data_IF_380321810638
#
_entry.id   IF_380321810638
#
_cell.length_a   1.000
_cell.length_b   1.000
_cell.length_c   1.000
_cell.angle_alpha   90.00
_cell.angle_beta   90.00
_cell.angle_gamma   90.00
#
_symmetry.space_group_name_H-M   'P 1'
#
loop_
_entity.id
_entity.type
_entity.pdbx_description
1 polymer ?
#
# COMPACT_ATOMS: atom_id res chain seq x y z
N UNK A 1 33.22 -54.42 15.38
CA UNK A 1 32.60 -54.36 14.03
C UNK A 1 32.18 -53.28 14.19
N UNK A 2 32.46 -52.24 13.06
CA UNK A 2 31.72 -50.87 12.36
C UNK A 2 30.39 -51.12 11.84
N UNK A 3 29.69 -50.42 12.08
CA UNK A 3 28.15 -50.11 12.15
C UNK A 3 27.84 -50.11 10.69
N UNK A 4 27.09 -50.96 9.60
CA UNK A 4 27.03 -50.64 8.35
C UNK A 4 25.76 -50.10 7.76
N UNK A 5 26.28 -49.11 7.16
CA UNK A 5 25.46 -47.95 6.10
C UNK A 5 24.46 -48.09 5.91
N UNK A 6 23.29 -47.97 5.99
CA UNK A 6 21.99 -48.39 5.56
C UNK A 6 21.86 -47.68 3.73
N UNK A 7 21.10 -48.46 3.14
CA UNK A 7 21.20 -48.46 1.66
C UNK A 7 20.62 -47.13 1.01
N UNK A 8 21.32 -46.41 0.21
CA UNK A 8 20.93 -45.36 -0.38
C UNK A 8 19.30 -45.72 -1.36
N UNK A 9 18.55 -44.51 -0.92
CA UNK A 9 16.93 -44.52 -1.32
C UNK A 9 17.71 -44.07 -3.18
N UNK A 10 17.32 -45.11 -4.13
CA UNK A 10 17.09 -44.74 -5.65
C UNK A 10 16.57 -43.08 -5.37
N UNK A 11 17.58 -41.98 -6.58
CA UNK A 11 17.62 -40.75 -6.93
C UNK A 11 16.40 -41.09 -7.53
N UNK A 12 15.46 -39.70 -7.53
CA UNK A 12 13.77 -39.65 -8.24
C UNK A 12 14.23 -40.01 -9.98
N UNK A 13 12.84 -40.42 -10.85
CA UNK A 13 13.46 -40.58 -12.06
C UNK A 13 13.33 -39.28 -12.98
N UNK A 14 14.06 -39.06 -14.06
CA UNK A 14 14.99 -38.07 -14.95
C UNK A 14 12.99 -37.38 -14.94
N UNK A 15 12.89 -35.86 -14.72
CA UNK A 15 12.03 -35.41 -15.45
C UNK A 15 12.29 -34.97 -16.65
N UNK A 16 10.93 -35.73 -17.62
CA UNK A 16 10.97 -35.52 -19.39
C UNK A 16 11.60 -33.90 -19.23
N UNK A 17 11.63 -33.56 -20.33
CA UNK A 17 11.07 -32.15 -20.49
C UNK A 17 11.65 -31.96 -21.96
N UNK A 18 10.29 -31.49 -22.14
CA UNK A 18 10.08 -31.06 -23.96
C UNK A 18 10.27 -29.58 -23.66
N UNK A 19 10.87 -28.94 -25.07
CA UNK A 19 10.68 -27.79 -25.15
C UNK A 19 10.22 -27.31 -26.24
N UNK A 20 9.46 -26.85 -26.27
CA UNK A 20 9.03 -25.96 -27.56
C UNK A 20 9.55 -24.55 -28.08
N UNK A 21 9.62 -24.27 -29.22
CA UNK A 21 10.25 -22.66 -29.71
C UNK A 21 8.23 -22.16 -29.93
N UNK A 22 8.11 -21.00 -29.42
CA UNK A 22 6.85 -20.19 -29.28
C UNK A 22 7.11 -18.76 -29.37
N UNK A 23 7.07 -18.18 -30.36
CA UNK A 23 7.45 -16.66 -30.44
C UNK A 23 5.83 -15.77 -30.75
N UNK A 24 5.83 -15.42 -29.10
CA UNK A 24 4.73 -14.52 -29.21
C UNK A 24 5.13 -12.68 -28.75
N UNK A 25 5.22 -12.60 -29.62
CA UNK A 25 5.03 -10.54 -29.19
C UNK A 25 3.59 -10.43 -28.32
N UNK A 26 3.61 -9.43 -27.08
CA UNK A 26 2.61 -8.94 -26.36
C UNK A 26 3.58 -7.47 -26.25
N UNK A 27 2.33 -6.57 -26.79
CA UNK A 27 2.87 -5.35 -26.84
C UNK A 27 1.92 -4.49 -25.39
N UNK A 28 2.83 -3.47 -24.24
CA UNK A 28 2.00 -3.22 -23.14
C UNK A 28 0.76 -3.26 -23.20
N UNK A 29 0.31 -3.21 -22.03
CA UNK A 29 -1.23 -3.32 -22.23
C UNK A 29 -2.10 -3.93 -22.44
N UNK A 30 -1.87 -5.31 -23.40
CA UNK A 30 -2.47 -5.93 -24.04
C UNK A 30 -2.33 -6.95 -23.71
N UNK A 31 -3.44 -7.85 -24.35
CA UNK A 31 -4.02 -9.45 -23.89
C UNK A 31 -3.66 -9.69 -25.41
N UNK A 32 -3.40 -11.25 -25.13
CA UNK A 32 -3.45 -12.06 -26.44
C UNK A 32 -2.93 -13.32 -25.88
N UNK A 33 -4.63 -14.44 -26.75
CA UNK A 33 -4.46 -15.46 -26.91
C UNK A 33 -3.09 -16.01 -27.32
N UNK A 34 -2.64 -17.36 -26.81
CA UNK A 34 -1.47 -18.34 -27.67
C UNK A 34 -2.27 -19.68 -27.50
N UNK A 35 -0.85 -20.54 -28.32
CA UNK A 35 -1.67 -21.78 -28.10
C UNK A 35 -0.82 -22.32 -27.57
N UNK A 36 -0.04 -21.77 -26.36
CA UNK A 36 0.83 -22.78 -25.88
C UNK A 36 -0.13 -23.27 -24.61
N UNK A 37 0.10 -24.99 -24.17
CA UNK A 37 -0.57 -25.09 -23.55
C UNK A 37 -0.65 -24.73 -21.83
N UNK A 38 -1.75 -25.18 -21.32
CA UNK A 38 -1.45 -24.96 -20.22
C UNK A 38 -0.93 -26.29 -18.81
N UNK A 39 -0.42 -26.07 -17.83
CA UNK A 39 0.31 -27.09 -16.97
C UNK A 39 -0.98 -27.93 -16.94
N UNK A 40 -0.92 -29.07 -16.41
CA UNK A 40 -1.87 -29.96 -15.79
C UNK A 40 -1.94 -29.29 -14.23
N UNK A 41 -3.16 -29.33 -13.64
CA UNK A 41 -3.10 -29.13 -12.32
C UNK A 41 -2.58 -30.04 -11.35
N UNK A 42 -1.62 -29.87 -10.54
CA UNK A 42 -1.28 -30.56 -9.80
C UNK A 42 0.21 -31.89 -10.37
N UNK A 43 0.12 -31.83 -11.67
CA UNK A 43 1.29 -32.94 -12.10
C UNK A 43 2.03 -32.72 -13.04
N UNK A 44 2.29 -31.03 -13.93
CA UNK A 44 2.92 -30.59 -14.32
C UNK A 44 3.48 -29.19 -14.01
N UNK A 45 4.55 -28.69 -14.64
CA UNK A 45 5.32 -27.62 -14.48
C UNK A 45 5.37 -26.83 -16.07
N UNK A 46 4.85 -25.85 -16.58
CA UNK A 46 5.17 -25.40 -17.95
C UNK A 46 6.36 -23.98 -17.73
N UNK A 47 7.36 -24.45 -17.97
CA UNK A 47 8.51 -23.21 -17.81
C UNK A 47 8.80 -22.19 -18.94
N UNK A 48 8.39 -20.48 -19.00
CA UNK A 48 8.03 -20.01 -19.93
C UNK A 48 9.54 -18.86 -19.93
N UNK A 49 9.96 -18.66 -20.79
CA UNK A 49 10.84 -17.76 -21.34
C UNK A 49 10.62 -16.33 -22.18
N UNK A 50 10.86 -15.64 -21.46
CA UNK A 50 10.12 -13.68 -21.69
C UNK A 50 11.33 -13.41 -22.06
N UNK A 51 11.43 -11.88 -22.96
CA UNK A 51 12.55 -11.37 -23.51
C UNK A 51 11.80 -9.56 -23.46
N UNK A 52 12.47 -9.33 -22.61
CA UNK A 52 12.29 -7.80 -22.54
C UNK A 52 13.07 -6.60 -22.14
N UNK A 53 13.14 -5.68 -23.47
CA UNK A 53 14.22 -4.82 -23.53
C UNK A 53 16.07 -5.53 -23.81
N UNK A 54 15.91 -6.67 -24.68
CA UNK A 54 17.05 -7.71 -24.53
C UNK A 54 17.27 -8.67 -23.90
N UNK A 55 16.77 -8.50 -22.38
CA UNK A 55 17.06 -9.29 -21.48
C UNK A 55 16.35 -10.38 -21.29
N UNK A 56 16.60 -11.61 -21.00
CA UNK A 56 15.70 -12.90 -20.78
C UNK A 56 15.22 -12.80 -19.08
N UNK A 57 13.93 -13.42 -19.10
CA UNK A 57 13.52 -13.92 -17.65
C UNK A 57 13.05 -15.13 -17.85
N UNK A 58 12.58 -15.64 -16.94
CA UNK A 58 12.19 -17.28 -16.44
C UNK A 58 10.57 -17.63 -15.50
N UNK A 59 10.07 -18.32 -15.85
CA UNK A 59 8.93 -18.21 -14.87
C UNK A 59 8.79 -19.77 -15.06
N UNK A 60 8.35 -20.10 -14.00
CA UNK A 60 7.47 -21.76 -14.13
C UNK A 60 5.75 -21.31 -13.89
N UNK A 61 5.04 -22.12 -14.29
CA UNK A 61 3.69 -22.04 -14.41
C UNK A 61 2.93 -23.42 -14.17
N UNK A 62 1.71 -23.59 -13.06
CA UNK A 62 1.38 -22.91 -12.21
C UNK A 62 3.02 -22.85 -11.01
N UNK A 63 3.11 -21.82 -10.73
CA UNK A 63 3.77 -20.71 -9.75
C UNK A 63 3.65 -21.72 -8.09
N UNK A 64 5.43 -22.01 -7.22
CA UNK A 64 5.07 -22.73 -6.55
C UNK A 64 4.06 -22.00 -5.42
N UNK A 65 3.92 -20.48 -5.44
CA UNK A 65 3.43 -19.29 -4.62
C UNK A 65 1.71 -19.54 -5.49
N UNK A 66 0.85 -19.00 -4.59
CA UNK A 66 -0.45 -19.23 -4.48
C UNK A 66 -1.30 -18.06 -4.95
N UNK A 67 0.04 -16.79 -4.97
CA UNK A 67 -0.22 -15.20 -5.16
C UNK A 67 0.13 -14.99 -6.50
N UNK A 68 1.27 -13.70 -6.51
CA UNK A 68 2.19 -13.82 -7.70
C UNK A 68 3.67 -14.25 -7.34
N UNK A 69 4.50 -14.47 -8.60
CA UNK A 69 5.92 -14.60 -8.17
C UNK A 69 6.75 -14.00 -9.26
N UNK A 70 7.83 -13.56 -8.95
CA UNK A 70 8.95 -12.49 -9.57
C UNK A 70 9.73 -13.66 -10.70
N UNK A 71 9.42 -13.03 -11.73
CA UNK A 71 10.70 -14.16 -12.64
C UNK A 71 11.93 -13.98 -12.22
N UNK A 72 12.43 -14.74 -12.52
CA UNK A 72 14.04 -15.44 -12.69
C UNK A 72 14.80 -14.73 -13.88
N UNK A 73 15.68 -13.69 -13.03
CA UNK A 73 16.37 -12.77 -14.53
C UNK A 73 17.56 -14.13 -14.79
N UNK A 74 17.10 -14.44 -16.06
CA UNK A 74 18.52 -15.06 -16.69
C UNK A 74 20.14 -14.43 -16.95
N UNK A 75 19.34 -13.08 -17.15
CA UNK A 75 20.72 -12.40 -17.32
C UNK A 75 20.90 -11.09 -16.48
N UNK A 76 21.51 -9.39 -16.89
CA UNK A 76 21.44 -8.35 -16.04
C UNK A 76 20.56 -7.31 -16.54
N UNK A 77 19.02 -8.15 -16.54
CA UNK A 77 18.45 -7.09 -16.67
C UNK A 77 17.78 -6.45 -15.69
N UNK A 78 17.27 -5.34 -15.98
CA UNK A 78 17.30 -4.41 -15.02
C UNK A 78 16.08 -4.15 -14.23
N UNK A 79 14.84 -4.77 -14.59
CA UNK A 79 13.63 -4.49 -14.44
C UNK A 79 13.32 -6.47 -13.45
N UNK A 80 12.51 -5.65 -12.41
CA UNK A 80 12.03 -7.24 -11.69
C UNK A 80 10.43 -7.81 -12.74
N UNK A 81 10.17 -8.48 -12.95
CA UNK A 81 8.81 -9.29 -13.69
C UNK A 81 8.18 -9.80 -12.64
N UNK A 82 7.02 -9.40 -12.16
CA UNK A 82 6.20 -10.17 -11.23
C UNK A 82 5.34 -10.95 -12.33
N UNK A 83 5.23 -12.13 -12.36
CA UNK A 83 3.71 -12.71 -12.67
C UNK A 83 2.45 -13.09 -11.75
N UNK A 84 1.05 -13.26 -12.43
CA UNK A 84 -0.31 -13.62 -11.96
C UNK A 84 -0.55 -14.37 -12.74
N UNK A 85 -0.64 -16.15 -12.03
CA UNK A 85 -1.28 -16.79 -12.92
C UNK A 85 -2.65 -17.79 -12.60
N UNK A 86 -3.57 -17.48 -12.84
CA UNK A 86 -4.46 -17.82 -13.04
C UNK A 86 -5.10 -19.17 -13.55
N UNK A 87 -5.17 -20.36 -13.09
CA UNK A 87 -5.71 -21.56 -13.56
C UNK A 87 -6.74 -21.60 -14.19
N UNK A 88 -7.52 -20.53 -13.42
CA UNK A 88 -9.17 -20.76 -14.22
C UNK A 88 -8.84 -19.82 -14.95
N UNK A 89 -9.26 -20.34 -16.96
CA UNK A 89 -8.83 -19.77 -18.05
C UNK A 89 -7.27 -19.90 -18.08
N UNK A 90 -6.58 -20.50 -17.91
CA UNK A 90 -5.22 -20.25 -17.99
C UNK A 90 -4.38 -19.02 -18.43
N UNK A 91 -4.89 -18.19 -17.48
CA UNK A 91 -3.78 -16.86 -17.70
C UNK A 91 -2.98 -16.33 -17.52
N UNK A 92 -2.02 -15.59 -18.08
CA UNK A 92 -0.80 -15.03 -16.93
C UNK A 92 -0.75 -13.98 -17.99
N UNK A 93 -0.80 -12.93 -16.24
CA UNK A 93 -0.33 -11.32 -16.74
C UNK A 93 1.09 -11.28 -15.74
N UNK A 94 1.19 -10.28 -16.65
CA UNK A 94 3.34 -10.00 -16.67
C UNK A 94 3.18 -8.19 -16.51
N UNK A 95 3.63 -7.93 -14.98
CA UNK A 95 3.86 -7.05 -14.88
C UNK A 95 5.59 -6.61 -14.68
N UNK A 96 5.52 -5.33 -15.06
CA UNK A 96 6.84 -4.73 -14.57
C UNK A 96 7.18 -4.17 -13.02
N UNK A 97 7.41 -5.29 -12.51
CA UNK A 97 8.00 -5.19 -10.55
C UNK A 97 8.75 -3.73 -10.92
N UNK A 98 7.66 -2.49 -10.67
CA UNK A 98 8.46 -1.29 -9.79
C UNK A 98 8.46 -1.97 -8.36
N UNK A 99 9.99 -1.75 -7.80
CA UNK A 99 11.03 -2.46 -6.94
C UNK A 99 8.88 -1.52 -5.69
N UNK A 100 8.30 -2.33 -5.50
CA UNK A 100 7.07 -2.00 -4.80
C UNK A 100 6.83 -1.18 -3.61
N UNK A 101 7.96 -1.11 -2.54
CA UNK A 101 9.01 -0.46 -1.74
C UNK A 101 9.22 0.76 -1.90
N UNK A 102 9.44 1.21 -3.56
CA UNK A 102 10.24 2.45 -3.67
C UNK A 102 9.83 2.58 -4.87
N UNK A 103 8.33 2.50 -5.01
CA UNK A 103 7.97 2.81 -6.98
C UNK A 103 8.23 4.14 -7.16
N UNK A 104 7.67 5.21 -6.40
CA UNK A 104 7.92 6.56 -6.82
C UNK A 104 9.28 6.87 -7.41
N UNK A 105 10.20 6.19 -7.13
CA UNK A 105 11.62 6.39 -7.58
C UNK A 105 11.72 6.95 -8.77
N UNK A 106 11.25 6.29 -10.07
CA UNK A 106 10.59 5.97 -10.78
C UNK A 106 10.46 6.95 -11.84
N UNK A 107 9.98 8.13 -11.00
CA UNK A 107 8.62 9.05 -11.24
C UNK A 107 9.14 10.40 -11.37
N UNK A 108 8.78 10.80 -12.56
CA UNK A 108 9.64 12.60 -12.15
C UNK A 108 9.63 13.29 -11.04
N UNK A 109 10.34 14.72 -10.34
CA UNK A 109 10.19 15.31 -8.96
C UNK A 109 8.89 16.28 -9.15
N UNK A 110 8.65 16.89 -10.63
CA UNK A 110 7.56 17.66 -11.37
C UNK A 110 6.37 17.57 -11.15
N UNK A 111 6.06 16.04 -11.32
CA UNK A 111 4.73 16.05 -11.26
C UNK A 111 4.18 16.18 -10.36
N UNK A 112 2.67 16.64 -10.34
CA UNK A 112 2.01 17.15 -9.40
C UNK A 112 1.31 15.41 -8.61
N UNK A 113 1.66 15.92 -7.09
CA UNK A 113 0.92 14.22 -6.63
C UNK A 113 -0.76 13.80 -7.07
N UNK A 114 -1.58 14.47 -7.25
CA UNK A 114 -2.68 14.28 -7.78
C UNK A 114 -3.19 13.68 -8.86
N UNK A 115 -1.76 13.92 -10.11
CA UNK A 115 -1.80 12.83 -11.04
C UNK A 115 -1.42 11.45 -10.89
N UNK A 116 -0.95 11.42 -9.72
CA UNK A 116 -0.50 9.82 -9.97
C UNK A 116 -2.04 9.00 -9.28
N UNK A 117 -2.20 7.71 -9.67
CA UNK A 117 -2.98 6.27 -9.41
C UNK A 117 -2.16 6.19 -8.29
N UNK A 118 -2.47 6.33 -7.27
CA UNK A 118 -1.91 5.76 -5.72
C UNK A 118 -2.55 4.76 -5.47
N UNK A 119 -2.35 3.42 -4.85
CA UNK A 119 -2.61 2.71 -4.25
C UNK A 119 -3.40 2.95 -2.92
N UNK A 120 -4.67 2.78 -2.46
CA UNK A 120 -4.58 3.16 -0.69
C UNK A 120 -5.24 2.04 0.28
N UNK A 121 -5.13 2.19 1.36
CA UNK A 121 -6.12 1.46 2.35
C UNK A 121 -7.02 1.81 3.45
N UNK A 122 -8.15 1.38 3.14
CA UNK A 122 -9.39 1.50 4.40
C UNK A 122 -8.99 1.34 5.58
N UNK A 123 -9.24 1.88 6.79
CA UNK A 123 -8.71 2.17 7.95
C UNK A 123 -7.75 1.25 7.91
N UNK A 124 -6.58 1.56 7.75
CA UNK A 124 -5.33 0.60 6.94
C UNK A 124 -3.94 0.42 8.53
N UNK A 125 -4.77 0.84 9.59
CA UNK A 125 -4.01 -0.60 10.77
C UNK A 125 -4.59 -1.77 11.57
N UNK A 126 -5.91 -1.69 10.96
CA UNK A 126 -7.00 -2.88 11.48
C UNK A 126 -6.85 -4.37 10.79
N UNK A 127 -5.45 -4.65 11.12
CA UNK A 127 -5.11 -6.15 10.56
C UNK A 127 -4.76 -7.01 11.95
N UNK A 128 -4.61 -6.81 13.11
CA UNK A 128 -4.94 -7.17 14.49
C UNK A 128 -5.97 -8.35 14.39
N UNK A 129 -6.35 -9.09 15.82
CA UNK A 129 -7.33 -9.88 16.40
C UNK A 129 -8.51 -8.88 16.77
N UNK A 130 -9.41 -8.80 15.53
CA UNK A 130 -10.35 -7.49 16.54
C UNK A 130 -11.94 -9.14 16.15
N UNK A 131 -13.11 -8.25 16.34
CA UNK A 131 -14.42 -8.27 16.02
C UNK A 131 -13.79 -8.53 14.51
N UNK A 132 -15.14 -9.35 14.06
CA UNK A 132 -15.55 -9.61 12.46
C UNK A 132 -15.60 -8.64 11.31
N UNK A 133 -16.34 -7.37 12.09
CA UNK A 133 -16.52 -5.98 11.18
C UNK A 133 -15.01 -5.16 11.16
N UNK A 134 -14.07 -5.73 12.29
CA UNK A 134 -13.06 -4.38 12.75
C UNK A 134 -12.00 -4.54 11.73
N UNK A 135 -11.74 -5.77 11.50
CA UNK A 135 -10.57 -6.03 10.73
C UNK A 135 -11.01 -5.71 9.22
N UNK A 136 -10.01 -5.09 8.39
CA UNK A 136 -10.08 -4.55 7.03
C UNK A 136 -8.98 -5.14 6.05
N UNK A 137 -7.75 -5.50 7.23
CA UNK A 137 -6.84 -5.07 6.52
C UNK A 137 -5.80 -6.68 6.50
N UNK A 138 -5.02 -7.63 6.19
CA UNK A 138 -4.49 -8.65 6.04
C UNK A 138 -2.98 -8.51 6.63
N UNK A 139 -2.50 -7.76 6.65
CA UNK A 139 -1.22 -7.12 7.24
C UNK A 139 -0.85 -6.18 7.96
N UNK A 140 -0.17 -5.56 8.72
CA UNK A 140 0.50 -3.97 9.00
C UNK A 140 0.46 -3.07 8.33
N UNK A 141 0.90 -2.27 8.53
CA UNK A 141 1.51 -0.89 7.86
C UNK A 141 2.74 -0.68 7.49
N UNK A 142 3.84 -1.79 8.42
CA UNK A 142 5.07 -1.51 7.27
C UNK A 142 5.20 -2.44 6.53
N UNK A 143 4.11 -3.69 6.20
CA UNK A 143 3.99 -4.50 5.20
C UNK A 143 3.19 -3.91 4.13
N UNK A 144 2.33 -3.29 4.11
CA UNK A 144 1.10 -2.49 3.36
C UNK A 144 2.23 -1.58 2.41
N UNK A 145 2.86 -0.94 3.05
CA UNK A 145 3.92 0.05 2.49
C UNK A 145 4.75 -1.00 1.21
N UNK A 146 5.59 -1.65 2.02
CA UNK A 146 6.42 -2.80 1.44
C UNK A 146 5.61 -3.06 0.44
N UNK A 147 4.50 -3.16 -0.13
CA UNK A 147 3.85 -4.01 -1.35
C UNK A 147 2.84 -3.02 -2.12
N UNK A 148 3.71 -1.31 -1.74
CA UNK A 148 3.23 -0.28 -2.63
C UNK A 148 2.48 0.64 -2.29
N UNK A 149 1.47 0.90 -1.53
CA UNK A 149 0.27 1.34 -0.34
C UNK A 149 1.46 2.77 -0.43
N UNK A 150 0.65 3.54 -0.63
CA UNK A 150 1.03 5.07 -0.47
C UNK A 150 0.25 6.25 0.68
N UNK A 151 -1.91 5.48 0.53
CA UNK A 151 -2.29 6.37 1.17
C UNK A 151 -2.89 5.75 1.93
N UNK A 152 -3.29 5.77 3.20
CA UNK A 152 -3.15 5.24 4.71
C UNK A 152 -4.81 6.19 5.02
N UNK A 153 -5.59 5.50 5.29
CA UNK A 153 -6.89 5.85 5.74
C UNK A 153 -6.58 5.53 7.22
N UNK A 154 -6.30 6.59 8.38
CA UNK A 154 -6.40 6.07 9.72
C UNK A 154 -7.30 7.29 10.76
N UNK A 155 -7.84 6.38 11.41
CA UNK A 155 -9.02 6.42 12.09
C UNK A 155 -8.71 6.28 13.76
N UNK A 156 -8.42 7.70 14.69
CA UNK A 156 -8.18 7.99 15.67
C UNK A 156 -9.63 8.39 17.09
N UNK A 157 -9.11 7.55 18.09
CA UNK A 157 -10.06 8.08 19.28
C UNK A 157 -9.01 9.21 19.99
N UNK A 158 -9.84 10.32 20.20
CA UNK A 158 -9.03 11.10 21.17
C UNK A 158 -9.75 11.29 22.29
N UNK A 159 -9.33 11.83 23.61
CA UNK A 159 -9.24 12.27 24.79
C UNK A 159 -9.53 13.72 25.77
N UNK A 160 -10.15 14.38 26.16
CA UNK A 160 -9.97 15.79 26.42
C UNK A 160 -8.87 15.81 27.62
N UNK A 161 -8.22 14.34 28.19
CA UNK A 161 -7.55 14.52 29.08
C UNK A 161 -6.23 14.13 28.67
N UNK A 162 -5.71 13.78 27.69
CA UNK A 162 -4.35 13.50 27.03
C UNK A 162 -4.71 13.53 26.05
N UNK A 163 -2.87 13.99 25.26
CA UNK A 163 -2.77 14.02 23.61
C UNK A 163 -2.48 12.22 22.89
N UNK A 164 -2.96 11.55 23.61
CA UNK A 164 -2.56 9.81 23.40
C UNK A 164 -4.03 9.53 22.41
N UNK A 165 -3.26 9.70 20.97
CA UNK A 165 -4.54 8.63 19.85
C UNK A 165 -4.46 7.89 20.07
N UNK A 166 -5.47 7.12 20.32
CA UNK A 166 -5.73 5.50 20.43
C UNK A 166 -6.86 5.44 18.67
N UNK A 167 -5.86 4.06 18.05
CA UNK A 167 -6.68 3.29 16.42
C UNK A 167 -7.44 2.89 16.85
N UNK A 168 -8.58 3.26 15.98
CA UNK A 168 -10.25 2.42 16.07
C UNK A 168 -10.59 2.20 14.68
N UNK A 169 -11.83 1.63 14.70
CA UNK A 169 -12.82 1.04 14.42
C UNK A 169 -14.21 1.65 14.16
N UNK A 170 -14.98 2.62 13.80
CA UNK A 170 -16.06 3.34 14.59
C UNK A 170 -15.55 3.67 15.89
N UNK A 171 -16.74 2.35 16.75
CA UNK A 171 -16.57 2.92 18.50
C UNK A 171 -16.01 1.47 18.88
N UNK A 172 -15.01 0.85 17.66
CA UNK A 172 -14.61 -0.37 18.40
C UNK A 172 -12.82 -0.11 18.48
N UNK A 173 -12.46 -0.36 19.13
CA UNK A 173 -10.66 -0.94 19.36
C UNK A 173 -10.26 -1.66 18.06
N UNK A 174 -9.02 -1.30 17.52
CA UNK A 174 -8.69 -2.10 16.44
C UNK A 174 -7.88 -3.25 16.79
N UNK A 175 -7.50 -3.84 18.23
CA UNK A 175 -7.47 -4.56 18.59
C UNK A 175 -7.76 -5.29 20.43
N UNK A 176 -8.15 -6.65 19.66
CA UNK A 176 -8.55 -7.13 21.56
C UNK A 176 -7.25 -7.70 22.73
N UNK A 177 -6.39 -7.32 22.28
CA UNK A 177 -4.91 -7.59 22.72
C UNK A 177 -4.43 -6.40 23.52
N UNK A 178 -5.31 -5.23 23.06
CA UNK A 178 -4.51 -3.60 24.26
C UNK A 178 -4.65 -3.01 22.71
N UNK A 179 -4.70 -1.68 23.47
CA UNK A 179 -4.78 -0.27 22.46
C UNK A 179 -3.70 -0.44 21.68
N UNK A 180 -3.85 -0.12 20.63
CA UNK A 180 -2.63 0.72 19.54
C UNK A 180 -2.95 1.89 19.56
N UNK A 181 -1.58 2.55 19.97
CA UNK A 181 -1.81 4.19 19.38
C UNK A 181 -0.86 4.67 17.81
N UNK A 182 -1.20 5.95 17.75
CA UNK A 182 -0.68 6.50 16.51
C UNK A 182 0.73 6.73 16.55
N UNK A 183 1.16 6.66 17.51
CA UNK A 183 2.59 6.91 17.60
C UNK A 183 3.18 6.10 17.13
N UNK A 184 2.82 4.78 17.66
CA UNK A 184 3.43 3.27 17.69
C UNK A 184 3.75 3.78 16.08
N UNK A 185 2.61 3.46 14.93
CA UNK A 185 2.45 3.08 13.71
C UNK A 185 3.00 4.36 12.66
N UNK A 186 2.91 5.45 13.37
CA UNK A 186 3.50 6.72 13.03
C UNK A 186 5.36 6.65 13.16
N UNK A 187 6.13 5.95 14.15
CA UNK A 187 7.48 5.77 14.08
C UNK A 187 7.83 4.30 12.83
N UNK A 188 6.87 3.55 12.81
CA UNK A 188 6.98 2.71 12.04
C UNK A 188 7.14 3.67 10.07
N UNK A 189 6.17 4.05 10.04
CA UNK A 189 5.95 5.26 8.67
C UNK A 189 7.46 5.80 8.63
N UNK A 190 7.84 6.38 9.71
CA UNK A 190 9.14 7.21 9.47
C UNK A 190 10.02 6.25 8.96
N UNK A 191 10.05 5.83 10.08
CA UNK A 191 11.28 4.07 9.28
C UNK A 191 11.28 3.82 8.19
N UNK A 192 10.04 3.89 7.18
CA UNK A 192 9.75 3.15 6.12
C UNK A 192 10.30 4.34 4.92
N UNK A 193 9.61 5.85 5.44
CA UNK A 193 10.07 6.70 4.41
C UNK A 193 11.98 7.40 4.77
N UNK A 194 12.59 6.80 5.61
CA UNK A 194 14.08 6.79 5.81
C UNK A 194 14.65 5.98 5.06
N UNK A 195 14.36 4.71 4.91
CA UNK A 195 14.65 3.74 4.35
C UNK A 195 14.30 3.80 2.73
N UNK A 196 12.99 4.65 2.57
CA UNK A 196 12.86 4.83 1.06
C UNK A 196 12.63 6.49 0.93
N UNK A 197 13.61 6.96 0.40
CA UNK A 197 13.27 8.32 1.06
C UNK A 197 12.73 9.30 -0.84
N UNK A 198 12.29 8.10 -1.56
CA UNK A 198 12.09 8.67 -2.78
C UNK A 198 10.23 8.56 -2.78
N UNK A 199 9.72 7.92 -1.28
CA UNK A 199 8.43 7.78 -1.17
C UNK A 199 8.05 9.19 -0.20
N UNK A 200 6.93 9.29 -0.96
CA UNK A 200 5.89 9.64 -0.22
C UNK A 200 4.70 9.51 0.38
N UNK A 201 3.93 9.62 1.54
CA UNK A 201 2.65 9.22 2.35
C UNK A 201 1.57 10.01 2.28
N UNK A 202 0.49 9.75 1.41
CA UNK A 202 -1.18 10.41 2.07
C UNK A 202 -1.47 9.46 3.32
N UNK A 203 -1.99 10.55 4.29
CA UNK A 203 -1.84 10.28 5.04
C UNK A 203 -3.77 10.92 5.62
N UNK A 204 -4.64 10.28 5.45
CA UNK A 204 -6.46 10.53 6.07
C UNK A 204 -6.33 10.83 6.97
N UNK A 205 -6.72 11.46 7.77
CA UNK A 205 -6.85 11.91 9.71
C UNK A 205 -8.30 12.11 9.62
N UNK A 206 -9.14 10.75 10.52
CA UNK A 206 -10.75 11.10 10.59
C UNK A 206 -10.25 10.60 12.62
N UNK A 207 -11.24 11.79 12.98
CA UNK A 207 -11.75 11.48 14.54
C UNK A 207 -13.01 10.40 14.37
N UNK A 208 -12.51 8.83 15.39
CA UNK A 208 -13.97 8.27 15.37
C UNK A 208 -13.86 7.51 16.86
N UNK A 209 -14.38 6.65 17.11
CA UNK A 209 -14.28 6.17 18.87
C UNK A 209 -15.17 6.84 19.40
N UNK A 210 -14.97 6.03 20.92
CA UNK A 210 -15.77 7.06 21.91
C UNK A 210 -15.11 8.06 22.79
N UNK A 211 -14.21 8.26 22.72
CA UNK A 211 -13.18 9.34 22.86
C UNK A 211 -14.14 11.11 22.80
N UNK A 212 -14.49 11.60 24.18
CA UNK A 212 -14.79 13.03 23.78
C UNK A 212 -14.57 13.82 23.36
N UNK A 213 -13.34 14.09 23.03
CA UNK A 213 -12.31 15.01 22.60
C UNK A 213 -13.13 15.20 21.04
N UNK A 214 -13.00 16.84 20.91
CA UNK A 214 -13.58 17.87 19.57
C UNK A 214 -12.71 17.46 18.60
N UNK A 215 -13.05 17.87 17.36
CA UNK A 215 -12.24 17.87 16.10
C UNK A 215 -10.72 18.69 16.26
N UNK A 216 -11.31 20.22 17.13
CA UNK A 216 -10.39 21.04 17.09
C UNK A 216 -9.55 20.76 17.93
N UNK A 217 -9.56 20.15 19.32
CA UNK A 217 -8.96 19.37 19.90
C UNK A 217 -8.05 18.70 19.44
N UNK A 218 -8.37 17.34 19.25
CA UNK A 218 -7.30 16.51 17.30
C UNK A 218 -6.27 17.12 17.00
N UNK A 219 -7.04 18.13 16.43
CA UNK A 219 -6.27 19.23 15.60
C UNK A 219 -5.12 19.60 16.38
N UNK A 220 -5.13 20.17 17.11
CA UNK A 220 -3.95 20.85 18.33
C UNK A 220 -3.26 19.44 19.09
N UNK A 221 -3.62 18.56 19.41
CA UNK A 221 -3.03 16.96 19.32
C UNK A 221 -2.31 16.71 18.45
N UNK A 222 -2.57 16.85 17.48
CA UNK A 222 -1.82 16.30 16.54
C UNK A 222 -0.76 16.79 15.90
N UNK A 223 -0.55 18.52 15.90
CA UNK A 223 0.00 19.22 15.15
C UNK A 223 1.65 19.54 16.72
N UNK A 224 0.50 19.52 17.99
CA UNK A 224 1.94 19.75 19.09
C UNK A 224 2.94 18.46 19.25
N UNK A 225 1.84 17.16 19.52
CA UNK A 225 2.25 15.89 20.19
C UNK A 225 3.07 15.22 18.69
N UNK A 226 2.61 15.42 17.73
CA UNK A 226 3.28 14.55 16.76
C UNK A 226 3.83 15.21 15.39
N UNK A 227 3.39 16.32 15.16
CA UNK A 227 3.75 16.79 13.67
C UNK A 227 4.82 17.86 14.08
N UNK A 228 4.92 18.55 14.94
CA UNK A 228 5.85 19.68 15.22
C UNK A 228 6.91 19.29 15.98
N UNK A 229 6.85 17.61 16.42
CA UNK A 229 8.08 17.17 16.98
C UNK A 229 9.02 16.67 15.48
N UNK A 230 8.66 16.50 14.31
CA UNK A 230 9.56 16.65 13.50
C UNK A 230 8.72 17.51 12.07
N UNK A 231 8.65 18.15 12.54
CA UNK A 231 7.42 19.46 10.90
C UNK A 231 8.34 18.99 9.64
N UNK A 232 9.52 18.94 9.43
CA UNK A 232 10.47 18.03 8.24
C UNK A 232 9.72 16.84 7.31
N UNK A 233 9.13 16.00 8.52
CA UNK A 233 8.54 15.27 8.07
C UNK A 233 7.24 15.11 7.64
N UNK A 234 6.50 16.53 8.02
CA UNK A 234 5.31 16.70 7.23
C UNK A 234 5.22 17.81 6.37
N UNK A 235 4.24 17.25 5.13
CA UNK A 235 3.86 18.49 4.40
C UNK A 235 2.37 19.01 4.75
N UNK A 236 2.21 19.80 5.20
CA UNK A 236 0.83 20.67 6.24
C UNK A 236 0.04 21.83 5.36
N UNK A 237 1.00 22.33 4.53
CA UNK A 237 0.89 23.95 3.63
C UNK A 237 -0.72 22.75 2.77
N UNK A 238 -1.62 23.75 2.48
CA UNK A 238 -2.89 23.30 2.47
C UNK A 238 -3.40 24.13 0.82
N UNK A 239 -2.14 23.34 0.21
CA UNK A 239 -1.74 23.27 -0.95
C UNK A 239 -1.59 21.59 -1.75
N UNK A 240 -1.52 20.87 -2.63
CA UNK A 240 -1.36 19.96 -3.67
C UNK A 240 0.01 20.54 -4.21
N UNK A 241 1.20 19.26 -3.09
CA UNK A 241 2.51 19.24 -3.29
C UNK A 241 2.88 18.58 -4.89
N UNK A 242 3.51 19.31 -5.61
CA UNK A 242 4.52 17.78 -6.52
C UNK A 242 5.05 16.67 -6.25
N UNK A 243 5.32 15.84 -6.52
CA UNK A 243 5.90 14.58 -6.00
C UNK A 243 7.36 15.12 -5.30
N UNK A 244 8.30 15.38 -5.71
CA UNK A 244 9.35 16.08 -5.60
C UNK A 244 9.33 16.76 -4.25
N UNK A 245 8.36 17.72 -4.12
CA UNK A 245 8.02 18.60 -2.69
C UNK A 245 7.83 17.47 -1.45
N UNK A 246 6.74 16.62 -2.10
CA UNK A 246 6.24 15.56 -1.36
C UNK A 246 7.06 14.31 -0.56
N UNK A 247 8.22 14.16 -1.39
CA UNK A 247 9.30 12.55 -0.99
C UNK A 247 9.81 12.81 0.39
N UNK A 248 9.80 12.02 0.87
CA UNK A 248 10.30 11.80 2.51
C UNK A 248 9.35 12.53 3.74
N UNK A 249 7.87 12.55 3.10
CA UNK A 249 7.61 13.02 4.29
C UNK A 249 6.02 12.61 3.64
N UNK A 250 5.10 12.85 5.08
CA UNK A 250 3.23 12.61 4.81
C UNK A 250 2.97 13.73 5.03
N UNK A 251 2.14 13.58 3.65
CA UNK A 251 1.23 14.90 3.08
C UNK A 251 -0.23 14.64 4.22
N UNK A 252 -0.32 14.93 4.79
CA UNK A 252 -1.85 15.37 5.85
C UNK A 252 -3.02 15.63 4.63
N UNK A 253 -3.52 14.56 4.93
CA UNK A 253 -5.38 15.00 4.23
C UNK A 253 -6.25 15.08 5.60
N UNK A 254 -6.96 15.98 6.00
CA UNK A 254 -8.04 16.50 7.34
C UNK A 254 -8.92 16.14 7.15
N UNK A 255 -9.75 15.20 7.90
CA UNK A 255 -10.98 14.71 8.11
C UNK A 255 -11.96 15.38 9.31
N UNK A 256 -11.52 16.36 9.87
CA UNK A 256 -11.90 16.89 11.47
C UNK A 256 -11.00 18.28 10.99
N UNK A 257 -12.56 19.42 11.45
CA UNK A 257 -12.18 20.18 11.39
C UNK A 257 -11.02 21.46 12.51
N UNK A 258 -10.67 22.65 12.25
CA UNK A 258 -9.49 22.83 12.40
C UNK A 258 -10.23 24.27 13.95
N UNK A 259 -9.86 24.31 15.12
CA UNK A 259 -9.95 25.76 15.79
C UNK A 259 -9.41 26.99 15.01
N UNK A 260 -10.27 28.17 15.69
CA UNK A 260 -10.39 28.76 14.80
C UNK A 260 -8.58 29.69 15.40
N UNK A 261 -8.21 29.63 16.29
CA UNK A 261 -6.59 30.10 16.23
C UNK A 261 -5.59 29.39 15.62
N UNK A 262 -5.69 27.82 15.32
CA UNK A 262 -5.08 27.13 13.96
C UNK A 262 -4.94 27.68 12.62
N UNK A 263 -6.93 28.15 12.40
CA UNK A 263 -7.35 28.55 11.02
C UNK A 263 -6.22 29.99 10.40
N UNK A 264 -6.17 30.48 11.77
CA UNK A 264 -5.37 31.70 11.68
C UNK A 264 -4.18 31.82 11.58
N UNK A 265 -3.93 31.18 12.17
CA UNK A 265 -1.94 31.01 12.51
C UNK A 265 -1.29 30.05 11.61
N UNK A 266 -1.85 29.44 11.19
CA UNK A 266 -1.00 28.41 10.28
C UNK A 266 -1.37 28.75 8.95
N UNK A 267 0.05 28.77 8.15
CA UNK A 267 0.11 29.08 6.83
C UNK A 267 -0.25 30.78 5.77
N UNK A 268 -0.42 31.53 7.07
CA UNK A 268 -0.52 32.80 6.82
C UNK A 268 -2.23 32.81 6.20
N UNK A 269 -2.82 31.99 7.68
CA UNK A 269 -4.52 32.07 7.55
C UNK A 269 -4.85 31.10 6.80
N UNK A 270 -4.42 30.34 5.83
CA UNK A 270 -4.75 29.34 4.99
C UNK A 270 -5.53 28.10 5.58
N UNK A 271 -5.02 27.89 7.02
CA UNK A 271 -5.27 26.36 7.16
C UNK A 271 -4.29 25.82 7.66
N UNK A 272 -4.68 24.45 7.65
CA UNK A 272 -3.53 23.50 8.24
C UNK A 272 -4.11 22.14 7.59
N UNK A 273 -2.95 21.28 6.32
CA UNK A 273 -3.21 20.17 6.12
C UNK A 273 -4.62 20.65 4.76
N UNK A 274 -4.53 19.54 4.36
CA UNK A 274 -5.54 19.37 2.84
C UNK A 274 -6.98 18.95 3.09
N UNK A 275 -7.60 20.32 2.87
CA UNK A 275 -8.64 19.80 4.15
C UNK A 275 -9.99 18.96 3.25
N UNK A 276 -10.30 18.14 3.99
CA UNK A 276 -11.30 17.17 3.54
C UNK A 276 -12.44 16.92 4.80
N UNK A 277 -12.22 17.83 5.44
CA UNK A 277 -13.07 17.96 6.67
C UNK A 277 -14.53 17.90 6.39
N UNK A 278 -15.24 18.39 5.72
CA UNK A 278 -16.08 18.62 5.09
C UNK A 278 -16.62 17.48 3.65
N UNK A 279 -16.37 15.86 4.44
CA UNK A 279 -16.91 14.57 3.58
C UNK A 279 -18.11 14.39 3.32
N UNK A 280 -18.84 14.25 1.83
CA UNK A 280 -19.97 13.90 1.78
C UNK A 280 -20.09 12.12 2.03
N UNK A 281 -21.45 11.71 3.02
CA UNK A 281 -21.90 10.50 3.46
C UNK A 281 -22.55 10.19 1.97
N UNK A 282 -21.72 8.67 2.17
CA UNK A 282 -22.69 7.79 1.30
C UNK A 282 -22.48 8.46 -0.45
N UNK A 283 -21.66 8.45 -1.16
CA UNK A 283 -21.74 9.50 -2.16
C UNK A 283 -21.09 8.36 -3.23
N UNK A 284 -21.80 8.38 -4.66
CA UNK A 284 -21.42 8.32 -6.07
C UNK A 284 -20.06 9.69 -6.26
N UNK A 285 -20.19 10.59 -5.92
CA UNK A 285 -19.04 11.40 -6.72
C UNK A 285 -19.62 13.02 -5.52
N UNK A 286 -18.37 13.30 -4.51
CA UNK A 286 -18.59 14.00 -3.95
C UNK A 286 -17.47 15.17 -3.85
N UNK A 287 -17.87 16.49 -3.81
CA UNK A 287 -16.55 17.67 -3.30
C UNK A 287 -16.33 17.62 -1.96
N UNK A 288 -14.99 17.55 -1.61
CA UNK A 288 -14.69 17.65 -0.34
C UNK A 288 -14.69 19.32 -0.15
N UNK A 289 -15.09 20.33 1.07
CA UNK A 289 -14.92 21.26 1.29
C UNK A 289 -13.85 22.43 0.95
N UNK A 290 -12.37 21.40 1.20
CA UNK A 290 -11.51 22.12 0.42
C UNK A 290 -11.06 22.25 -0.73
N UNK A 291 -11.81 22.17 -1.69
CA UNK A 291 -11.99 22.02 -3.35
C UNK A 291 -11.05 21.22 -3.97
N UNK A 292 -9.86 20.67 -3.13
CA UNK A 292 -9.09 19.74 -3.56
C UNK A 292 -9.49 18.44 -3.64
N UNK A 293 -10.64 17.67 -3.47
CA UNK A 293 -10.56 16.25 -3.15
C UNK A 293 -12.43 16.11 -4.02
N UNK A 294 -12.25 14.97 -5.03
CA UNK A 294 -13.75 14.73 -5.47
C UNK A 294 -13.43 13.37 -5.17
N UNK A 295 -14.38 12.67 -4.22
CA UNK A 295 -14.53 11.02 -3.65
C UNK A 295 -15.50 10.52 -4.11
N UNK A 296 -15.66 9.40 -4.41
CA UNK A 296 -16.57 8.03 -4.06
C UNK A 296 -16.10 7.63 -2.83
N UNK A 297 -17.52 7.64 -2.05
CA UNK A 297 -17.95 6.69 -1.16
C UNK A 297 -18.62 6.23 -0.37
N UNK A 298 -19.08 4.89 -1.37
CA UNK A 298 -20.30 4.43 -1.10
C UNK A 298 -19.55 3.06 0.12
N UNK A 299 -20.14 3.06 1.61
CA UNK A 299 -19.77 2.57 2.37
C UNK A 299 -20.78 1.72 2.52
N UNK A 300 -22.20 1.68 1.87
CA UNK A 300 -23.42 0.85 2.48
C UNK A 300 -23.97 1.11 1.21
N UNK A 301 -23.40 -0.06 0.28
CA UNK A 301 -24.05 -0.43 -1.11
C UNK A 301 -24.82 -1.86 -0.29
N UNK A 302 -26.23 -1.87 -0.75
CA UNK A 302 -27.20 -2.34 -0.32
C UNK A 302 -27.20 -3.94 -1.26
#
# INVERSE_FOLDING_TARGET
>A
MPPTSPPTKPMPKAMRSTRKKASVKIEPFKTKDTKIRSADKHKEVVRLTFKYEGHKYEVDIPSPSKKSSVMKKLDGGKHDLTVVYTSNGAFLAIFSSARLNSWMKELHDEWPLPLLSIPGTHNSPTCHTALPSVRCQAVGVPEQLRNGVRFLDIRVSASPDNDELALVHSVFPISLTGTKYFKDMLDDIYKFLDENPSETILMSIKREGTGKATDEQLGKYLKASYVDKKRNRWWTEPKLPTLGRARGRIVIVRRFNLDNEMKKSCWDGRGWGIDAAAWPDNCEDGKCGGGFIRVQDFLRDH
#
